data_IF_846792850649
#
_entry.id   IF_846792850649
#
_cell.length_a   1.000
_cell.length_b   1.000
_cell.length_c   1.000
_cell.angle_alpha   90.00
_cell.angle_beta   90.00
_cell.angle_gamma   90.00
#
_symmetry.space_group_name_H-M   'P 1'
#
loop_
_entity.id
_entity.type
_entity.pdbx_description
1 polymer ?
#
# COMPACT_ATOMS: atom_id res chain seq x y z
N UNK A 1 21.64 -1.92 8.44
CA UNK A 1 22.08 -3.08 7.57
C UNK A 1 22.89 -1.85 6.60
N UNK A 2 24.28 -2.52 5.61
CA UNK A 2 24.61 -1.55 4.88
C UNK A 2 23.76 -1.77 3.45
N UNK A 3 23.63 -0.24 3.49
CA UNK A 3 22.71 0.04 1.90
C UNK A 3 23.90 -0.05 1.15
N UNK A 4 23.41 -1.05 -0.17
CA UNK A 4 24.04 -1.33 -1.64
C UNK A 4 23.70 0.42 -1.69
N UNK A 5 24.96 1.14 -2.02
CA UNK A 5 25.26 2.08 -2.66
C UNK A 5 24.91 1.48 -4.58
N UNK A 6 23.10 1.66 -4.37
CA UNK A 6 23.23 2.03 -6.45
C UNK A 6 24.00 2.58 -6.88
N UNK A 7 24.97 1.99 -7.47
CA UNK A 7 26.23 2.31 -8.18
C UNK A 7 25.64 3.77 -9.29
N UNK A 8 26.30 5.07 -9.42
CA UNK A 8 25.50 6.42 -9.58
C UNK A 8 25.45 5.95 -11.31
N UNK A 9 24.31 5.75 -11.98
CA UNK A 9 24.59 5.49 -13.02
C UNK A 9 26.05 6.27 -14.14
N UNK A 10 26.88 5.10 -14.74
CA UNK A 10 27.84 6.11 -15.33
C UNK A 10 27.58 6.78 -16.52
N UNK A 11 28.38 8.20 -16.81
CA UNK A 11 28.42 9.11 -17.44
C UNK A 11 27.99 8.37 -19.04
N UNK A 12 26.99 8.04 -19.56
CA UNK A 12 26.48 7.75 -20.92
C UNK A 12 26.50 8.67 -21.34
N UNK A 13 25.90 9.86 -20.69
CA UNK A 13 25.19 11.11 -21.47
C UNK A 13 26.57 11.71 -22.37
N UNK A 14 27.74 11.98 -22.25
CA UNK A 14 28.81 12.45 -22.57
C UNK A 14 29.00 11.60 -23.98
N UNK A 15 28.75 10.31 -24.18
CA UNK A 15 29.08 10.11 -25.87
C UNK A 15 28.00 10.12 -26.61
N UNK A 16 26.74 10.54 -25.75
CA UNK A 16 25.79 11.07 -27.29
C UNK A 16 26.11 12.43 -27.60
N UNK A 17 26.71 13.34 -26.52
CA UNK A 17 27.26 14.47 -27.26
C UNK A 17 28.09 14.33 -27.94
N UNK A 18 29.28 13.61 -27.83
CA UNK A 18 30.97 13.24 -29.06
C UNK A 18 29.86 12.80 -30.10
N UNK A 19 28.94 12.17 -30.40
CA UNK A 19 28.23 11.77 -31.85
C UNK A 19 27.58 12.49 -32.31
N UNK A 20 27.09 13.54 -31.53
CA UNK A 20 26.06 14.70 -32.21
C UNK A 20 27.33 15.67 -33.25
N UNK A 21 28.82 15.43 -32.63
CA UNK A 21 29.94 16.42 -33.41
C UNK A 21 30.49 15.80 -34.77
N UNK A 22 30.37 14.52 -34.31
CA UNK A 22 30.62 13.80 -35.96
C UNK A 22 29.30 14.14 -37.13
N UNK A 23 27.94 14.62 -36.92
CA UNK A 23 27.39 14.70 -37.55
C UNK A 23 27.24 15.73 -38.17
N UNK A 24 28.08 16.83 -38.62
CA UNK A 24 28.27 17.69 -39.27
C UNK A 24 28.39 17.63 -40.88
N UNK A 25 27.67 18.00 -41.61
CA UNK A 25 28.07 17.41 -43.08
C UNK A 25 29.09 17.74 -43.92
N UNK A 26 29.84 17.56 -43.96
CA UNK A 26 31.06 17.76 -44.64
C UNK A 26 30.35 17.00 -46.34
N UNK A 27 29.80 17.79 -46.99
CA UNK A 27 29.54 17.35 -48.63
C UNK A 27 28.87 16.18 -48.80
N UNK A 28 27.89 15.74 -48.29
CA UNK A 28 26.89 14.32 -48.82
C UNK A 28 25.77 14.92 -49.50
N UNK A 29 25.22 13.92 -50.31
CA UNK A 29 24.69 14.03 -51.42
C UNK A 29 23.04 14.08 -51.03
N UNK A 30 21.68 15.08 -51.58
CA UNK A 30 20.06 14.92 -50.78
C UNK A 30 19.86 13.79 -50.05
N UNK A 31 20.34 12.61 -50.57
CA UNK A 31 20.19 11.50 -49.82
C UNK A 31 20.65 11.16 -48.17
N UNK A 32 21.72 11.82 -47.97
CA UNK A 32 22.62 11.52 -47.13
C UNK A 32 22.17 12.85 -46.09
N UNK A 33 21.22 13.96 -46.51
CA UNK A 33 21.40 14.39 -46.00
C UNK A 33 19.90 14.66 -44.87
N UNK A 34 19.31 13.65 -45.95
CA UNK A 34 17.74 13.17 -45.41
C UNK A 34 18.76 12.20 -43.99
N UNK A 35 19.21 11.51 -44.60
CA UNK A 35 19.85 10.16 -43.30
C UNK A 35 20.17 10.86 -42.13
N UNK A 36 21.44 11.66 -42.30
CA UNK A 36 21.72 12.41 -41.23
C UNK A 36 20.92 13.40 -40.31
N UNK A 37 19.67 13.75 -41.07
CA UNK A 37 18.38 14.21 -40.39
C UNK A 37 17.51 12.95 -39.55
N UNK A 38 16.86 12.09 -40.27
CA UNK A 38 17.03 11.00 -39.44
C UNK A 38 17.40 10.79 -38.24
N UNK A 39 19.04 10.55 -38.42
CA UNK A 39 19.85 9.77 -37.50
C UNK A 39 19.41 10.83 -36.18
N UNK A 40 19.84 12.33 -36.29
CA UNK A 40 19.97 13.23 -34.97
C UNK A 40 18.61 13.19 -34.91
N UNK A 41 17.33 13.54 -35.29
CA UNK A 41 16.21 13.07 -34.61
C UNK A 41 16.12 11.75 -34.07
N UNK A 42 16.44 11.18 -34.40
CA UNK A 42 16.52 9.34 -33.39
C UNK A 42 16.94 9.49 -32.23
N UNK A 43 18.52 10.26 -32.28
CA UNK A 43 19.24 10.97 -31.08
C UNK A 43 18.82 11.65 -30.11
N UNK A 44 17.52 12.55 -30.67
CA UNK A 44 17.43 13.70 -30.07
C UNK A 44 16.16 13.29 -29.27
N UNK A 45 15.19 12.26 -29.83
CA UNK A 45 14.09 11.74 -29.02
C UNK A 45 14.87 10.62 -27.86
N UNK A 46 15.79 9.64 -28.48
CA UNK A 46 16.59 9.02 -27.40
C UNK A 46 16.97 9.57 -26.20
N UNK A 47 17.75 10.88 -26.30
CA UNK A 47 18.11 11.66 -25.36
C UNK A 47 16.88 12.48 -24.22
N UNK A 48 16.10 13.04 -25.04
CA UNK A 48 14.67 13.56 -24.46
C UNK A 48 14.04 12.01 -23.72
N UNK A 49 13.93 10.94 -24.01
CA UNK A 49 13.32 9.86 -22.98
C UNK A 49 14.37 9.63 -22.39
N UNK A 50 15.82 9.45 -22.36
CA UNK A 50 16.38 9.49 -21.30
C UNK A 50 16.76 10.62 -19.74
N UNK A 51 16.61 11.45 -20.73
CA UNK A 51 16.30 12.83 -19.90
C UNK A 51 14.97 12.81 -18.52
N UNK A 52 14.07 12.66 -19.48
CA UNK A 52 12.89 12.25 -18.95
C UNK A 52 12.78 10.99 -18.03
N UNK A 53 12.96 9.83 -17.96
CA UNK A 53 13.67 8.56 -17.62
C UNK A 53 14.23 8.73 -16.37
N UNK A 54 15.66 9.72 -16.44
CA UNK A 54 16.26 10.40 -15.53
C UNK A 54 15.46 11.42 -14.48
N UNK A 55 15.02 12.63 -14.87
CA UNK A 55 13.87 13.85 -14.00
C UNK A 55 13.15 12.58 -13.53
N UNK A 56 12.19 11.50 -14.08
CA UNK A 56 11.25 10.98 -13.25
C UNK A 56 12.07 9.81 -12.25
N UNK A 57 12.85 9.19 -12.24
CA UNK A 57 13.24 8.39 -11.15
C UNK A 57 13.77 9.45 -9.55
N UNK A 58 14.10 10.52 -10.27
CA UNK A 58 15.02 11.61 -9.73
C UNK A 58 13.34 12.03 -7.93
N UNK A 59 12.52 12.16 -9.28
CA UNK A 59 11.24 12.68 -8.35
C UNK A 59 10.69 12.14 -7.52
N UNK A 60 11.06 10.69 -7.71
CA UNK A 60 10.44 9.51 -6.81
C UNK A 60 11.70 9.23 -5.81
N UNK A 61 13.18 9.67 -6.03
CA UNK A 61 14.08 9.29 -4.82
C UNK A 61 13.56 10.55 -3.88
N UNK A 62 13.60 12.07 -4.47
CA UNK A 62 13.46 13.14 -3.63
C UNK A 62 11.86 12.55 -2.41
N UNK A 63 11.11 12.05 -3.50
CA UNK A 63 9.62 11.72 -2.19
C UNK A 63 10.15 11.02 -1.14
N UNK A 64 10.91 9.85 -2.01
CA UNK A 64 11.54 8.90 -0.22
C UNK A 64 12.55 9.20 0.21
N UNK A 65 12.85 9.88 0.00
CA UNK A 65 14.19 10.72 0.99
C UNK A 65 13.04 11.64 1.57
N UNK A 66 12.24 12.70 1.29
CA UNK A 66 11.47 13.52 2.08
C UNK A 66 10.86 13.04 3.21
N UNK A 67 10.45 11.15 3.28
CA UNK A 67 9.54 10.77 4.40
C UNK A 67 10.89 10.25 5.43
N UNK A 68 10.05 9.46 6.51
CA UNK A 68 10.65 9.11 7.40
C UNK A 68 10.94 7.54 7.12
N UNK A 69 12.02 7.01 7.66
CA UNK A 69 12.12 5.36 7.65
C UNK A 69 11.51 4.92 7.99
N UNK A 70 10.65 4.82 8.91
CA UNK A 70 9.49 3.91 9.64
C UNK A 70 8.62 4.11 8.59
N UNK A 71 8.23 5.06 7.88
CA UNK A 71 6.96 5.87 6.89
C UNK A 71 7.74 4.66 5.88
N UNK A 72 8.62 4.86 4.71
CA UNK A 72 9.57 4.42 3.81
C UNK A 72 9.05 2.73 3.99
N UNK A 73 9.91 2.15 5.38
CA UNK A 73 9.82 0.83 5.46
C UNK A 73 8.62 0.07 5.94
N UNK A 74 7.67 0.74 6.83
CA UNK A 74 5.81 0.49 6.19
C UNK A 74 5.24 0.39 4.93
N UNK A 75 5.85 1.51 4.14
CA UNK A 75 4.55 1.39 2.28
C UNK A 75 5.73 0.11 1.54
N UNK A 76 6.75 -0.20 2.49
CA UNK A 76 7.92 -0.97 1.11
C UNK A 76 7.21 -2.66 1.46
N UNK A 77 7.10 -2.75 3.55
CA UNK A 77 6.95 -4.02 3.29
C UNK A 77 5.17 -4.65 3.19
N UNK A 78 4.39 -3.11 3.22
CA UNK A 78 3.13 -3.49 2.72
C UNK A 78 2.93 -3.67 1.26
N UNK A 79 3.47 -2.87 0.11
CA UNK A 79 3.79 -3.41 -0.57
C UNK A 79 3.54 -4.90 -1.63
N UNK A 80 5.24 -4.85 -0.74
CA UNK A 80 5.43 -6.03 -0.95
C UNK A 80 4.50 -7.17 -0.32
N UNK A 81 4.15 -7.64 0.36
CA UNK A 81 3.01 -8.28 1.12
C UNK A 81 1.66 -8.33 0.52
N UNK A 82 1.22 -7.20 -0.36
CA UNK A 82 0.15 -7.05 -0.96
C UNK A 82 0.21 -8.05 -2.32
N UNK A 83 1.92 -7.51 -3.10
CA UNK A 83 2.14 -8.07 -4.12
C UNK A 83 2.04 -9.95 -3.88
N UNK A 84 2.85 -10.03 -2.78
CA UNK A 84 2.68 -11.96 -2.50
C UNK A 84 1.37 -12.43 -2.21
N UNK A 85 0.59 -11.78 -1.58
CA UNK A 85 -0.77 -12.26 -1.57
C UNK A 85 -1.15 -12.21 -2.79
N UNK A 86 -1.33 -11.14 -3.82
CA UNK A 86 -2.09 -11.40 -5.10
C UNK A 86 -1.33 -12.50 -5.97
N UNK A 87 0.25 -12.70 -5.64
CA UNK A 87 0.99 -14.04 -6.95
C UNK A 87 0.57 -15.12 -6.12
N UNK A 88 -0.12 -15.82 -5.27
CA UNK A 88 -0.45 -16.59 -4.40
C UNK A 88 -0.72 -18.01 -5.23
N UNK A 89 -1.12 -17.50 -6.66
CA UNK A 89 -1.58 -18.64 -7.54
C UNK A 89 -0.46 -18.24 -8.53
N UNK A 90 0.68 -17.63 -8.61
CA UNK A 90 1.77 -17.73 -9.31
C UNK A 90 1.83 -16.94 -10.23
N UNK A 91 1.04 -15.92 -10.54
CA UNK A 91 1.28 -14.59 -11.49
C UNK A 91 0.43 -13.86 -11.14
N UNK A 92 1.31 -13.02 -11.39
CA UNK A 92 0.52 -11.58 -10.44
C UNK A 92 0.10 -11.26 -12.02
N UNK A 93 -1.43 -10.91 -12.12
CA UNK A 93 -1.99 -10.73 -13.55
C UNK A 93 -2.41 -9.08 -13.31
N UNK A 94 -2.45 -8.03 -14.46
CA UNK A 94 -3.00 -7.05 -14.46
C UNK A 94 -4.24 -7.04 -13.45
N UNK A 95 -5.01 -7.14 -13.20
CA UNK A 95 -5.78 -6.92 -12.59
C UNK A 95 -5.71 -6.76 -11.36
N UNK A 96 -4.61 -7.68 -10.70
CA UNK A 96 -4.32 -7.63 -9.36
C UNK A 96 -3.16 -6.20 -8.75
N UNK A 97 -2.58 -6.18 -10.54
CA UNK A 97 -2.06 -4.94 -10.15
C UNK A 97 -2.89 -3.63 -9.73
N UNK A 98 -4.16 -3.61 -10.97
CA UNK A 98 -4.55 -2.45 -10.89
C UNK A 98 -5.93 -2.57 -9.37
N UNK A 99 -5.93 -3.48 -8.55
CA UNK A 99 -6.44 -3.58 -7.42
C UNK A 99 -5.37 -2.72 -6.08
N UNK A 100 -3.95 -3.56 -6.27
CA UNK A 100 -3.36 -2.43 -5.54
C UNK A 100 -3.10 -1.11 -5.65
N UNK A 101 -2.92 -0.79 -7.40
CA UNK A 101 -2.90 0.96 -7.33
C UNK A 101 -4.15 0.85 -7.33
N UNK A 102 -5.49 0.60 -7.30
CA UNK A 102 -6.59 1.61 -6.88
C UNK A 102 -6.87 1.71 -4.96
N UNK A 103 -6.38 0.76 -4.48
CA UNK A 103 -6.19 0.76 -3.05
C UNK A 103 -5.19 1.59 -2.27
N UNK A 104 -4.05 1.94 -3.19
CA UNK A 104 -3.10 3.16 -2.45
C UNK A 104 -3.64 4.34 -3.06
N UNK A 105 -4.26 4.33 -4.18
CA UNK A 105 -4.75 5.42 -4.92
C UNK A 105 -6.29 6.33 -4.49
N UNK A 106 -7.29 5.16 -3.94
CA UNK A 106 -8.73 5.17 -3.36
C UNK A 106 -8.47 5.63 -1.95
N UNK A 107 -8.18 4.21 -1.23
CA UNK A 107 -8.09 3.76 0.11
C UNK A 107 -7.15 4.98 1.24
N UNK A 108 -6.08 4.84 0.74
CA UNK A 108 -4.82 5.80 1.03
C UNK A 108 -4.37 7.25 0.50
N UNK A 109 -5.76 7.31 -0.54
CA UNK A 109 -5.43 8.82 -1.06
C UNK A 109 -4.31 9.32 -1.77
N UNK A 110 -3.41 8.65 -1.91
CA UNK A 110 -2.17 8.62 -2.73
C UNK A 110 -2.16 9.62 -4.15
N UNK A 111 -1.18 10.77 -4.09
CA UNK A 111 -0.98 11.61 -5.49
C UNK A 111 -0.12 10.83 -6.87
N UNK A 112 -0.55 11.52 -7.70
CA UNK A 112 0.27 11.00 -8.81
C UNK A 112 2.14 11.01 -8.52
N UNK A 113 2.34 11.55 -7.62
CA UNK A 113 4.05 11.17 -6.87
C UNK A 113 3.71 10.38 -5.97
N UNK A 114 3.04 10.27 -5.40
CA UNK A 114 3.22 8.60 -4.37
C UNK A 114 2.93 7.65 -5.16
N UNK A 115 1.75 7.52 -6.34
CA UNK A 115 1.43 6.54 -7.04
C UNK A 115 2.78 5.98 -7.79
N UNK A 116 3.69 6.73 -8.36
CA UNK A 116 4.80 6.53 -9.31
C UNK A 116 5.64 5.57 -8.22
N UNK A 117 5.86 5.95 -7.13
CA UNK A 117 6.92 5.44 -6.09
C UNK A 117 5.56 4.11 -5.82
N UNK A 118 5.00 4.15 -5.58
CA UNK A 118 3.84 2.52 -5.23
C UNK A 118 4.00 1.91 -6.53
N UNK A 119 4.01 2.54 -8.06
CA UNK A 119 4.17 1.61 -9.13
C UNK A 119 5.56 0.97 -9.24
N UNK A 120 6.52 1.72 -8.70
CA UNK A 120 8.30 1.43 -8.57
C UNK A 120 8.30 0.03 -7.50
N UNK A 121 7.78 0.39 -6.76
CA UNK A 121 7.64 -0.69 -5.50
C UNK A 121 7.05 -1.65 -6.22
N UNK A 122 5.63 -1.69 -6.50
CA UNK A 122 5.01 -3.32 -7.17
C UNK A 122 5.84 -3.96 -7.85
N UNK A 123 6.61 -3.12 -9.19
CA UNK A 123 7.35 -3.66 -9.99
C UNK A 123 9.18 -4.48 -8.92
N UNK A 124 9.34 -4.05 -8.41
CA UNK A 124 10.61 -4.71 -7.51
C UNK A 124 9.95 -5.73 -6.78
N UNK A 125 8.84 -5.71 -5.77
CA UNK A 125 8.38 -6.77 -5.21
C UNK A 125 7.84 -8.24 -6.15
N UNK A 126 7.44 -7.36 -7.14
CA UNK A 126 6.91 -8.77 -8.68
C UNK A 126 8.72 -9.78 -8.72
N UNK A 127 9.42 -8.80 -8.84
CA UNK A 127 10.60 -9.38 -8.95
C UNK A 127 11.44 -9.76 -7.98
N UNK A 128 11.06 -9.71 -7.17
CA UNK A 128 11.79 -10.25 -5.76
C UNK A 128 11.15 -11.47 -5.32
N UNK A 129 12.49 -12.08 -4.52
CA UNK A 129 12.69 -13.73 -3.95
C UNK A 129 12.29 -13.66 -2.63
N UNK A 130 11.43 -12.43 -2.19
CA UNK A 130 11.76 -12.47 -0.45
C UNK A 130 10.05 -14.00 -0.40
N UNK A 131 10.46 -14.62 0.99
CA UNK A 131 8.95 -15.48 1.14
C UNK A 131 8.25 -14.51 1.65
N UNK A 132 6.51 -14.10 1.87
CA UNK A 132 5.80 -13.65 2.60
C UNK A 132 6.11 -13.94 4.03
N UNK A 133 6.38 -14.74 4.62
CA UNK A 133 6.91 -15.13 6.20
C UNK A 133 8.10 -14.45 6.11
N UNK A 134 9.32 -14.43 5.38
CA UNK A 134 10.58 -13.79 6.25
C UNK A 134 9.49 -11.82 6.13
N UNK A 135 8.95 -11.54 5.04
CA UNK A 135 8.16 -9.87 5.40
C UNK A 135 7.51 -9.74 6.39
N UNK A 136 6.68 -10.80 7.07
CA UNK A 136 5.72 -10.76 7.66
C UNK A 136 6.99 -10.84 9.42
N UNK A 137 7.67 -11.74 9.10
CA UNK A 137 8.82 -11.84 10.45
C UNK A 137 9.50 -10.03 10.73
N UNK A 138 10.19 -9.44 9.13
CA UNK A 138 10.22 -8.72 9.30
C UNK A 138 9.47 -7.34 10.00
N UNK A 139 8.80 -7.54 9.52
CA UNK A 139 7.32 -6.50 9.82
C UNK A 139 7.12 -6.50 11.07
N UNK A 140 6.70 -7.94 11.90
CA UNK A 140 7.08 -8.22 13.20
C UNK A 140 8.08 -7.44 14.56
N UNK A 141 8.96 -7.79 13.83
CA UNK A 141 10.25 -7.06 14.63
C UNK A 141 10.24 -5.70 14.46
N UNK A 142 10.15 -4.25 13.16
CA UNK A 142 10.48 -3.26 13.02
C UNK A 142 9.10 -2.43 13.62
N UNK A 143 8.24 -3.09 13.66
CA UNK A 143 6.58 -2.41 14.44
C UNK A 143 6.63 -3.00 15.50
N UNK A 144 5.55 -1.85 16.36
CA UNK A 144 4.85 -2.31 17.71
C UNK A 144 3.90 -3.21 17.31
N UNK A 145 2.54 -3.02 18.16
CA UNK A 145 1.14 -4.12 17.94
C UNK A 145 0.06 -2.88 17.05
N UNK A 146 0.46 -1.36 17.62
CA UNK A 146 -0.88 -0.78 16.71
C UNK A 146 -0.63 -0.96 15.09
N UNK A 147 1.00 -0.54 14.54
CA UNK A 147 1.40 -0.50 13.15
C UNK A 147 0.79 -2.19 12.61
N UNK A 148 0.88 -2.98 13.28
CA UNK A 148 0.77 -4.39 12.92
C UNK A 148 -0.82 -4.57 12.84
N UNK A 149 -1.95 -4.36 13.77
CA UNK A 149 -3.53 -3.71 13.39
C UNK A 149 -3.44 -3.52 12.10
N UNK A 150 -2.89 -1.89 11.81
CA UNK A 150 -3.07 -1.27 10.85
C UNK A 150 -2.85 -2.02 9.33
N UNK A 151 -1.42 -2.84 9.32
CA UNK A 151 -1.02 -3.33 8.37
C UNK A 151 -2.62 -4.79 8.04
N UNK A 152 -2.84 -5.24 9.03
CA UNK A 152 -3.75 -6.55 8.61
C UNK A 152 -5.13 -5.51 8.31
N UNK A 153 -5.65 -4.72 8.86
CA UNK A 153 -6.65 -3.84 8.22
C UNK A 153 -6.65 -3.58 7.19
N UNK A 154 -5.23 -2.93 6.57
CA UNK A 154 -5.51 -2.74 4.81
C UNK A 154 -5.26 -4.26 4.13
N UNK A 155 -4.57 -5.21 4.70
CA UNK A 155 -5.11 -6.45 3.74
C UNK A 155 -6.44 -6.59 3.66
N UNK A 156 -7.34 -6.72 4.92
CA UNK A 156 -8.89 -6.75 4.75
C UNK A 156 -9.35 -6.22 3.96
N UNK A 157 -9.22 -4.52 4.10
CA UNK A 157 -9.53 -3.50 2.02
C UNK A 157 -8.98 -3.82 1.33
N UNK A 158 -7.85 -4.47 1.16
CA UNK A 158 -7.34 -4.83 -0.37
C UNK A 158 -8.14 -6.07 -0.71
N UNK A 159 -8.38 -7.10 -0.07
CA UNK A 159 -8.93 -8.74 -0.22
C UNK A 159 -10.59 -8.04 -0.60
N UNK A 160 -11.58 -7.27 0.10
CA UNK A 160 -12.86 -7.01 0.35
C UNK A 160 -13.02 -5.72 -0.73
N UNK A 161 -11.73 -5.37 -1.76
CA UNK A 161 -12.07 -4.78 -3.07
C UNK A 161 -12.99 -5.21 -4.16
N UNK A 162 -13.06 -6.10 -3.82
CA UNK A 162 -13.76 -7.01 -4.92
C UNK A 162 -15.18 -7.66 -4.25
N UNK A 163 -16.33 -8.15 -4.77
CA UNK A 163 -17.27 -8.40 -4.65
C UNK A 163 -17.66 -9.41 -3.70
N UNK A 164 -16.96 -10.72 -3.80
CA UNK A 164 -16.78 -11.63 -3.32
C UNK A 164 -15.03 -12.21 -2.79
N UNK A 165 -14.85 -12.45 -1.36
CA UNK A 165 -13.65 -13.17 -1.14
C UNK A 165 -13.87 -14.34 -0.46
N UNK A 166 -13.30 -15.23 -1.36
CA UNK A 166 -13.15 -16.73 -1.12
C UNK A 166 -12.54 -17.27 0.21
N UNK A 167 -13.40 -18.29 0.96
CA UNK A 167 -12.44 -18.40 2.37
C UNK A 167 -11.24 -19.17 2.24
N UNK A 168 -10.51 -19.44 1.50
CA UNK A 168 -9.41 -19.83 1.32
C UNK A 168 -8.75 -18.68 1.14
N UNK A 169 -8.84 -17.64 0.84
CA UNK A 169 -8.02 -16.24 0.44
C UNK A 169 -8.01 -15.31 1.98
N UNK A 170 -9.09 -15.68 2.72
CA UNK A 170 -9.36 -15.21 4.40
C UNK A 170 -8.81 -15.82 5.25
N UNK A 171 -8.39 -17.47 4.57
CA UNK A 171 -7.08 -18.14 5.51
C UNK A 171 -5.90 -17.23 5.67
N UNK A 172 -5.45 -16.47 3.82
CA UNK A 172 -4.04 -15.89 4.07
C UNK A 172 -3.97 -14.60 5.62
N UNK A 173 -5.42 -13.93 5.27
CA UNK A 173 -5.32 -12.92 6.07
C UNK A 173 -5.15 -13.17 8.10
N UNK A 174 -5.71 -14.42 8.00
CA UNK A 174 -5.85 -15.28 9.60
C UNK A 174 -4.41 -15.48 9.84
N UNK A 175 -3.75 -16.24 8.53
CA UNK A 175 -1.85 -16.50 8.85
C UNK A 175 -1.29 -15.34 8.73
N UNK A 176 -1.24 -14.47 8.54
CA UNK A 176 -0.62 -12.87 8.55
C UNK A 176 -0.94 -12.78 9.90
N UNK A 177 -2.14 -12.35 10.47
CA UNK A 177 -2.93 -12.34 11.55
C UNK A 177 -1.86 -12.96 12.81
N UNK A 178 -1.45 -14.15 12.64
CA UNK A 178 -0.85 -14.81 13.41
C UNK A 178 0.86 -14.93 13.23
N UNK A 179 1.05 -14.69 12.33
CA UNK A 179 2.14 -14.39 12.19
C UNK A 179 2.57 -13.52 12.51
N UNK A 180 2.30 -12.39 12.64
CA UNK A 180 2.39 -10.95 13.16
C UNK A 180 2.08 -10.73 14.62
N UNK A 181 1.60 -12.06 15.32
CA UNK A 181 1.24 -11.67 16.14
C UNK A 181 0.15 -10.67 17.03
N UNK A 182 -0.92 -10.99 16.39
CA UNK A 182 -2.03 -10.22 16.66
C UNK A 182 -2.69 -11.37 17.26
N UNK A 183 -3.99 -10.74 18.66
CA UNK A 183 -4.58 -11.65 18.91
C UNK A 183 -6.21 -12.43 18.37
N UNK A 184 -5.96 -13.50 18.42
CA UNK A 184 -7.48 -13.95 17.66
C UNK A 184 -8.35 -13.41 18.07
N UNK A 185 -8.60 -12.67 19.22
CA UNK A 185 -9.75 -11.64 19.50
C UNK A 185 -10.11 -10.58 18.52
N UNK A 186 -8.96 -9.52 18.29
CA UNK A 186 -8.71 -8.49 17.42
C UNK A 186 -8.94 -9.19 16.28
N UNK A 187 -8.22 -9.97 15.78
CA UNK A 187 -8.59 -10.80 14.35
C UNK A 187 -9.85 -11.02 13.67
N UNK A 188 -10.10 -11.41 14.65
CA UNK A 188 -11.72 -12.28 14.42
C UNK A 188 -12.67 -10.81 13.99
N UNK A 189 -12.33 -9.52 15.22
CA UNK A 189 -13.55 -8.88 15.20
C UNK A 189 -13.28 -8.10 13.95
N UNK A 190 -12.33 -7.97 13.45
CA UNK A 190 -11.22 -7.21 11.65
C UNK A 190 -12.63 -7.95 11.16
N UNK A 191 -12.18 -9.46 10.93
CA UNK A 191 -12.74 -10.30 9.68
C UNK A 191 -14.41 -10.31 9.95
N UNK A 192 -14.82 -9.93 11.16
CA UNK A 192 -16.26 -10.18 11.21
C UNK A 192 -16.87 -8.73 10.86
N UNK A 193 -15.96 -7.95 10.77
CA UNK A 193 -15.83 -6.54 9.98
C UNK A 193 -16.49 -6.30 8.73
N UNK A 194 -15.10 -6.47 7.70
CA UNK A 194 -15.33 -6.83 6.93
C UNK A 194 -16.64 -7.92 6.33
N UNK A 195 -16.96 -9.26 6.71
CA UNK A 195 -17.86 -10.04 6.16
C UNK A 195 -19.12 -9.14 5.92
N UNK A 196 -19.33 -8.61 7.72
CA UNK A 196 -20.48 -8.09 7.49
C UNK A 196 -21.26 -6.80 6.93
N UNK A 197 -19.63 -6.00 6.71
CA UNK A 197 -19.79 -5.19 5.42
C UNK A 197 -19.98 -5.24 4.01
N UNK A 198 -19.33 -6.38 3.48
CA UNK A 198 -19.41 -7.33 2.10
C UNK A 198 -20.80 -7.77 1.99
N UNK A 199 -21.38 -8.03 2.86
CA UNK A 199 -22.92 -8.96 3.19
C UNK A 199 -23.85 -7.76 2.83
N UNK A 200 -23.79 -6.39 3.76
CA UNK A 200 -24.81 -5.49 3.77
C UNK A 200 -23.97 -4.35 2.86
N UNK A 201 -23.81 -4.28 1.68
CA UNK A 201 -23.68 -2.85 0.87
C UNK A 201 -24.30 -1.86 1.60
N UNK A 202 -23.81 -0.58 1.74
CA UNK A 202 -24.80 0.64 2.39
C UNK A 202 -25.70 1.14 1.63
N UNK A 203 -27.30 0.47 1.41
CA UNK A 203 -28.22 0.53 0.30
C UNK A 203 -29.51 -0.20 0.27
N UNK A 204 -29.02 -1.76 1.46
CA UNK A 204 -30.20 -2.26 1.47
C UNK A 204 -30.65 -2.27 3.23
N UNK A 205 -31.73 -1.49 3.08
CA UNK A 205 -32.18 -1.04 4.46
C UNK A 205 -32.79 -1.90 5.27
N UNK A 206 -32.50 -2.65 6.39
CA UNK A 206 -32.57 -3.62 6.80
C UNK A 206 -32.10 -4.06 7.64
N UNK A 207 -30.38 -3.80 7.82
CA UNK A 207 -29.34 -4.03 8.29
C UNK A 207 -29.75 -3.76 10.10
N UNK A 208 -29.31 -4.63 11.09
CA UNK A 208 -29.36 -4.36 12.48
C UNK A 208 -28.62 -3.44 12.71
N UNK A 209 -28.71 -2.07 13.33
CA UNK A 209 -26.98 -0.97 13.31
C UNK A 209 -26.85 -1.46 14.79
N UNK A 210 -27.28 -2.34 15.60
CA UNK A 210 -27.06 -2.61 17.04
C UNK A 210 -25.76 -4.16 16.79
N UNK A 211 -26.24 -4.85 15.96
CA UNK A 211 -25.77 -6.09 15.49
C UNK A 211 -24.20 -5.50 14.44
N UNK A 212 -23.98 -4.29 13.60
CA UNK A 212 -23.10 -3.76 13.37
C UNK A 212 -22.17 -2.67 14.59
N UNK A 213 -22.99 -2.24 15.31
CA UNK A 213 -21.93 -1.71 16.40
C UNK A 213 -21.15 -2.40 17.82
N UNK A 214 -21.82 -3.93 17.60
CA UNK A 214 -21.48 -4.47 18.58
C UNK A 214 -20.34 -5.60 17.75
N UNK A 215 -20.76 -5.79 16.48
CA UNK A 215 -19.51 -6.17 15.69
C UNK A 215 -18.07 -5.01 15.30
N UNK A 216 -18.15 -4.12 15.41
CA UNK A 216 -17.07 -2.61 15.54
C UNK A 216 -16.31 -3.35 17.20
N UNK A 217 -16.90 -3.27 18.31
CA UNK A 217 -16.59 -3.22 19.47
C UNK A 217 -16.12 -4.35 19.83
N UNK A 218 -16.50 -5.78 19.01
CA UNK A 218 -16.03 -7.00 19.47
C UNK A 218 -16.95 -7.29 20.37
N UNK A 219 -18.08 -7.39 20.71
CA UNK A 219 -18.69 -7.54 21.86
C UNK A 219 -20.12 -8.80 21.69
N UNK A 220 -20.14 -9.48 22.43
CA UNK A 220 -21.87 -10.48 22.33
C UNK A 220 -22.98 -9.79 22.91
N UNK A 221 -24.39 -10.74 22.08
CA UNK A 221 -25.01 -10.14 22.33
C UNK A 221 -25.78 -10.31 23.72
N UNK A 222 -26.42 -8.77 23.80
CA UNK A 222 -26.38 -8.57 25.81
C UNK A 222 -25.22 -8.53 26.37
N UNK A 223 -24.08 -8.31 26.07
CA UNK A 223 -23.25 -7.54 26.51
C UNK A 223 -23.42 -6.61 27.54
N UNK A 224 -23.32 -6.59 28.43
CA UNK A 224 -23.23 -5.30 29.60
C UNK A 224 -22.38 -3.95 29.55
N UNK A 225 -23.02 -2.81 30.04
CA UNK A 225 -22.53 -2.07 29.25
C UNK A 225 -21.09 -1.36 30.06
N UNK A 226 -20.49 -2.38 31.06
CA UNK A 226 -19.50 -2.77 31.86
C UNK A 226 -18.40 -3.29 30.59
N UNK A 227 -18.86 -3.96 29.95
CA UNK A 227 -18.09 -5.08 29.26
C UNK A 227 -17.90 -4.04 27.58
N UNK A 228 -18.96 -3.07 27.45
CA UNK A 228 -18.81 -2.19 26.18
C UNK A 228 -17.77 -1.50 26.44
N UNK A 229 -17.85 -0.55 27.79
CA UNK A 229 -17.05 0.10 28.20
C UNK A 229 -15.35 -0.30 28.20
N UNK A 230 -15.28 -1.42 28.58
CA UNK A 230 -13.77 -1.74 28.45
C UNK A 230 -13.77 -2.12 26.98
N UNK A 231 -14.30 -3.01 25.88
CA UNK A 231 -13.68 -3.13 24.53
C UNK A 231 -13.83 -1.50 24.42
N UNK A 232 -14.56 -0.45 24.04
CA UNK A 232 -14.66 0.69 23.84
C UNK A 232 -12.57 1.41 23.97
N UNK A 233 -12.31 1.16 25.89
CA UNK A 233 -10.94 1.13 26.22
C UNK A 233 -10.24 0.92 25.52
N UNK A 234 -10.06 -0.44 25.28
CA UNK A 234 -9.03 -1.27 24.41
C UNK A 234 -8.52 -0.42 23.31
N UNK A 235 -9.97 -0.64 22.62
CA UNK A 235 -9.62 -0.40 20.72
C UNK A 235 -9.22 1.17 20.86
N UNK A 236 -9.96 2.32 22.07
CA UNK A 236 -9.51 3.01 21.63
C UNK A 236 -7.81 3.08 21.85
N UNK A 237 -7.10 2.65 23.01
CA UNK A 237 -5.75 2.55 23.18
C UNK A 237 -4.89 1.87 21.69
N UNK A 238 -5.40 1.04 21.16
CA UNK A 238 -4.58 0.13 20.11
C UNK A 238 -4.98 1.33 18.61
N UNK A 239 -5.58 1.63 18.52
CA UNK A 239 -6.15 2.81 16.99
C UNK A 239 -5.84 4.19 17.35
N UNK A 240 -5.27 4.72 18.39
CA UNK A 240 -5.30 5.94 18.66
C UNK A 240 -4.14 6.03 17.91
N UNK A 241 -4.27 7.61 16.76
CA UNK A 241 -3.77 8.21 15.60
C UNK A 241 -2.40 8.32 15.74
N UNK A 242 -1.88 9.03 17.27
CA UNK A 242 -0.66 8.94 17.51
C UNK A 242 0.35 8.01 17.50
N UNK A 243 -0.33 6.81 18.11
CA UNK A 243 0.55 5.46 17.66
C UNK A 243 0.89 5.23 16.50
N UNK A 244 0.38 5.32 15.56
CA UNK A 244 0.95 5.57 13.38
C UNK A 244 1.07 6.51 12.99
N UNK A 245 1.27 7.97 13.88
CA UNK A 245 1.38 9.00 13.01
C UNK A 245 2.67 9.11 12.61
N UNK A 246 3.99 8.36 12.88
CA UNK A 246 5.18 8.55 13.14
C UNK A 246 5.82 7.59 11.34
N UNK A 247 4.26 6.92 10.76
CA UNK A 247 4.42 6.45 9.72
C UNK A 247 3.72 6.83 8.37
N UNK A 248 3.05 8.00 8.93
CA UNK A 248 2.67 8.82 7.43
C UNK A 248 0.79 9.69 7.79
N UNK A 249 0.73 10.38 7.24
CA UNK A 249 -0.58 11.27 7.19
C UNK A 249 -2.10 9.83 7.19
N UNK A 250 -1.55 9.17 5.78
CA UNK A 250 -2.21 8.16 5.52
C UNK A 250 -2.52 6.91 6.46
N UNK A 251 -1.66 6.57 7.24
CA UNK A 251 -1.77 5.67 7.96
C UNK A 251 -2.31 6.14 9.29
N UNK A 252 -2.68 7.80 9.56
CA UNK A 252 -2.85 8.08 10.92
C UNK A 252 -4.84 8.30 10.27
N UNK A 253 -4.83 8.71 9.04
CA UNK A 253 -6.33 8.57 8.24
C UNK A 253 -6.96 7.40 8.99
N UNK A 254 -6.25 6.18 8.38
CA UNK A 254 -6.93 5.01 8.63
C UNK A 254 -7.19 4.63 9.92
N UNK A 255 -6.70 5.21 11.08
CA UNK A 255 -6.48 5.01 12.88
C UNK A 255 -7.49 5.62 13.09
N UNK A 256 -7.35 7.08 12.21
CA UNK A 256 -8.75 8.33 12.60
C UNK A 256 -10.12 7.38 11.85
N UNK A 257 -10.08 6.91 10.92
CA UNK A 257 -11.75 6.14 10.65
C UNK A 257 -11.96 5.24 11.83
N UNK A 258 -10.88 4.15 11.73
CA UNK A 258 -11.20 3.77 12.97
C UNK A 258 -11.94 3.60 13.93
N UNK A 259 -11.09 5.08 14.74
CA UNK A 259 -11.32 5.35 15.96
C UNK A 259 -12.79 5.78 15.95
N UNK A 260 -13.09 6.84 14.76
CA UNK A 260 -14.55 7.50 14.16
C UNK A 260 -15.48 5.92 14.64
N UNK A 261 -15.28 5.09 13.98
CA UNK A 261 -16.57 3.51 14.25
C UNK A 261 -16.51 3.49 15.44
N UNK A 262 -15.37 2.98 16.41
CA UNK A 262 -15.41 2.74 17.66
C UNK A 262 -16.44 3.72 18.71
N UNK A 263 -16.18 5.27 18.29
CA UNK A 263 -16.42 6.25 18.98
C UNK A 263 -18.39 6.31 18.62
N UNK A 264 -18.87 5.69 17.45
CA UNK A 264 -19.39 6.00 17.39
C UNK A 264 -20.67 4.51 17.77
N UNK A 265 -20.19 4.15 17.71
CA UNK A 265 -20.25 2.43 18.47
C UNK A 265 -20.63 2.46 19.63
N UNK A 266 -19.44 2.68 20.21
CA UNK A 266 -19.92 3.28 22.21
C UNK A 266 -21.23 4.32 22.10
N UNK A 267 -21.13 5.44 21.57
CA UNK A 267 -21.81 6.19 21.55
C UNK A 267 -23.25 6.06 21.42
N UNK A 268 -23.57 4.85 20.54
CA UNK A 268 -24.67 4.39 20.55
C UNK A 268 -25.20 3.78 21.69
N UNK A 269 -25.04 2.38 22.24
CA UNK A 269 -24.51 1.80 23.71
C UNK A 269 -25.03 2.71 24.50
N UNK A 270 -24.00 3.76 24.84
CA UNK A 270 -24.06 4.72 25.95
C UNK A 270 -25.37 5.58 26.03
N UNK A 271 -26.32 5.68 24.90
CA UNK A 271 -27.53 6.62 25.20
C UNK A 271 -28.74 5.61 25.10
N UNK A 272 -28.79 4.41 25.27
CA UNK A 272 -29.38 3.57 25.30
C UNK A 272 -29.47 2.36 26.66
N UNK A 273 -28.18 3.13 27.45
CA UNK A 273 -28.13 2.72 29.07
C UNK A 273 -29.12 3.46 30.04
#
# INVERSE_FOLDING_TARGET
MKYQQQQQPGCGGCFIILLLLMLIPGGASFLGSIFSFALTTIVLIVAILWGFSFWMRRKIVDYEQSQTESHNRFVWLLTHILVHIAKIDGVLTKEEVLTIQRFFQDSLRYNQTQMRWVKELIKEASSSNNSLESLLQEFKTSFAYEPRLILLELVYQVMYSNSHVPDNELQIARNIAKYLDISDYDQRTMEAKYRYQSQHPTGGGGGNQEAQFRTVLGVDAGAEFETIRKAYRKLSMQYHPDKVAHLGEEFKKVAEEKMKEINAAYDYFKKRQ
#
